data_IF_336801032922
#
_entry.id   IF_336801032922
#
_cell.length_a   1.000
_cell.length_b   1.000
_cell.length_c   1.000
_cell.angle_alpha   90.00
_cell.angle_beta   90.00
_cell.angle_gamma   90.00
#
_symmetry.space_group_name_H-M   'P 1'
#
loop_
_entity.id
_entity.type
_entity.pdbx_description
1 polymer ?
#
# COMPACT_ATOMS: atom_id res chain seq x y z
N UNK A 1 0.16 27.80 9.08
CA UNK A 1 1.03 26.95 8.10
C UNK A 1 1.60 28.29 7.20
N UNK A 2 3.04 28.24 7.24
CA UNK A 2 3.77 29.06 6.48
C UNK A 2 4.26 28.22 5.15
N UNK A 3 3.36 28.39 3.77
CA UNK A 3 3.59 27.69 2.48
C UNK A 3 3.78 28.20 1.11
N UNK A 4 5.10 27.66 0.49
CA UNK A 4 5.39 28.82 -0.85
C UNK A 4 3.67 28.70 -1.43
N UNK A 5 3.38 29.84 -2.28
CA UNK A 5 2.50 30.35 -2.94
C UNK A 5 2.17 29.09 -3.86
N UNK A 6 3.22 28.34 -4.49
CA UNK A 6 2.86 27.18 -5.97
C UNK A 6 3.10 25.99 -5.52
N UNK A 7 3.23 26.04 -3.92
CA UNK A 7 2.98 24.58 -2.99
C UNK A 7 1.74 23.67 -3.42
N UNK A 8 1.97 22.51 -3.22
CA UNK A 8 1.29 21.53 -3.79
C UNK A 8 0.79 20.48 -2.50
N UNK A 9 0.02 20.93 -1.58
CA UNK A 9 -0.11 20.13 -0.23
C UNK A 9 -1.75 19.27 0.29
N UNK A 10 -1.51 18.28 0.12
CA UNK A 10 -2.85 17.22 0.47
C UNK A 10 -2.63 16.35 1.75
N UNK A 11 -3.71 16.33 2.26
CA UNK A 11 -3.75 15.18 3.13
C UNK A 11 -4.15 13.70 2.71
N UNK A 12 -3.48 12.41 3.00
CA UNK A 12 -3.73 11.30 2.10
C UNK A 12 -4.45 10.17 2.84
N UNK A 13 -5.41 9.88 2.25
CA UNK A 13 -6.07 8.39 3.41
C UNK A 13 -5.84 7.29 2.37
N UNK A 14 -5.43 6.66 2.96
CA UNK A 14 -5.16 5.19 2.05
C UNK A 14 -6.22 4.40 1.78
N UNK A 15 -6.94 3.71 1.32
CA UNK A 15 -7.64 2.42 1.03
C UNK A 15 -6.85 1.37 0.32
N UNK A 16 -6.85 -0.12 0.95
CA UNK A 16 -6.57 -1.37 0.70
C UNK A 16 -8.25 -2.00 -0.34
N UNK A 17 -7.76 -2.65 -1.70
CA UNK A 17 -8.39 -3.21 -2.50
C UNK A 17 -8.15 -4.09 -2.80
N UNK A 18 -8.49 -5.59 -2.29
CA UNK A 18 -7.76 -7.02 -2.70
C UNK A 18 -9.24 -7.13 -4.42
N UNK A 19 -8.76 -7.37 -5.44
CA UNK A 19 -8.88 -7.88 -6.38
C UNK A 19 -8.42 -8.72 -6.96
N UNK A 20 -9.01 -10.16 -7.85
CA UNK A 20 -8.23 -11.37 -8.53
C UNK A 20 -6.64 -11.66 -7.57
N UNK A 21 -6.59 -11.75 -6.33
CA UNK A 21 -5.32 -11.90 -5.41
C UNK A 21 -4.34 -10.47 -5.74
N UNK A 22 -4.76 -9.73 -6.18
CA UNK A 22 -3.93 -8.63 -5.86
C UNK A 22 -4.13 -7.41 -5.51
N UNK A 23 -3.48 -6.96 -4.78
CA UNK A 23 -3.54 -5.59 -3.49
C UNK A 23 -3.56 -3.71 -4.60
N UNK A 24 -4.21 -2.93 -4.87
CA UNK A 24 -4.71 -2.16 -5.26
C UNK A 24 -4.99 -1.10 -4.15
N UNK A 25 -4.03 0.07 -3.73
CA UNK A 25 -4.33 0.76 -3.09
C UNK A 25 -4.63 2.06 -3.76
N UNK A 26 -5.26 2.75 -3.02
CA UNK A 26 -6.13 3.47 -3.64
C UNK A 26 -5.60 4.97 -2.67
N UNK A 27 -4.79 6.03 -2.81
CA UNK A 27 -4.47 7.11 -2.49
C UNK A 27 -5.65 8.39 -2.50
N UNK A 28 -6.63 8.38 -1.32
CA UNK A 28 -7.59 9.87 -1.87
C UNK A 28 -6.86 11.73 -1.13
N UNK A 29 -6.32 11.96 -2.56
CA UNK A 29 -5.86 12.99 -1.77
C UNK A 29 -6.66 14.21 -1.75
N UNK A 30 -6.67 14.90 -0.36
CA UNK A 30 -7.73 15.84 -0.19
C UNK A 30 -7.03 17.34 -0.18
N UNK A 31 -7.36 18.32 -1.23
CA UNK A 31 -6.86 19.31 -1.31
C UNK A 31 -6.71 20.18 0.04
N UNK A 32 -5.67 20.75 0.48
CA UNK A 32 -5.12 21.89 1.32
C UNK A 32 -4.48 23.15 0.36
N UNK A 33 -3.39 23.15 -0.20
CA UNK A 33 -2.88 24.00 -0.60
C UNK A 33 -2.55 23.48 -2.35
N UNK A 34 -2.82 24.76 -3.46
CA UNK A 34 -2.49 24.35 -4.53
C UNK A 34 -3.66 24.01 -5.68
N UNK A 35 -3.23 23.79 -6.80
CA UNK A 35 -4.08 23.31 -7.90
C UNK A 35 -3.93 21.76 -7.95
N UNK A 36 -5.11 21.05 -7.98
CA UNK A 36 -5.15 19.44 -8.13
C UNK A 36 -6.76 19.46 -9.03
N UNK A 37 -7.18 18.44 -9.78
CA UNK A 37 -8.16 18.17 -10.97
C UNK A 37 -9.51 17.90 -9.66
N UNK A 38 -9.66 18.50 -8.65
CA UNK A 38 -10.98 18.74 -7.01
C UNK A 38 -10.22 18.50 -6.09
N UNK A 39 -11.50 18.78 -5.51
CA UNK A 39 -11.19 18.71 -4.02
C UNK A 39 -10.65 17.21 -3.54
N UNK A 40 -11.09 16.79 -4.08
CA UNK A 40 -10.15 15.06 -3.60
C UNK A 40 -10.13 14.56 -4.71
N UNK A 41 -8.88 13.82 -5.13
CA UNK A 41 -8.31 13.16 -6.10
C UNK A 41 -8.01 11.61 -5.83
N UNK A 42 -8.85 11.00 -6.38
CA UNK A 42 -8.19 9.33 -6.24
C UNK A 42 -7.44 8.81 -6.92
N UNK A 43 -6.48 8.63 -6.13
CA UNK A 43 -5.21 7.87 -7.27
C UNK A 43 -4.94 6.37 -6.86
N UNK A 44 -5.59 5.43 -8.27
CA UNK A 44 -5.33 3.75 -7.89
C UNK A 44 -3.78 3.74 -8.16
N UNK A 45 -2.81 3.17 -6.89
CA UNK A 45 -1.71 2.91 -7.29
C UNK A 45 -1.62 1.06 -7.35
N UNK A 46 -0.93 0.41 -7.94
CA UNK A 46 -0.21 -1.35 -7.56
C UNK A 46 0.70 -1.50 -7.17
N UNK A 47 0.37 -2.19 -6.00
CA UNK A 47 1.54 -2.59 -5.47
C UNK A 47 1.89 -4.31 -5.43
N UNK A 48 2.88 -4.54 -6.32
CA UNK A 48 3.21 -5.80 -6.79
C UNK A 48 3.46 -6.77 -5.90
N UNK A 49 3.93 -7.09 -4.59
CA UNK A 49 4.82 -7.58 -3.91
C UNK A 49 3.96 -7.06 -2.05
N UNK A 50 3.59 -7.89 -1.62
CA UNK A 50 2.83 -7.97 -0.38
C UNK A 50 3.73 -8.99 0.38
N UNK A 51 4.20 -8.39 1.63
CA UNK A 51 4.36 -9.48 2.53
C UNK A 51 3.87 -10.72 3.16
N UNK A 52 3.92 -11.70 3.27
CA UNK A 52 3.22 -13.13 3.27
C UNK A 52 2.61 -12.88 4.58
N UNK A 53 0.95 -13.47 4.82
CA UNK A 53 -0.03 -13.26 5.68
C UNK A 53 0.85 -12.83 7.02
N UNK A 54 1.26 -14.31 7.29
CA UNK A 54 2.08 -14.64 8.42
C UNK A 54 2.56 -13.30 8.93
N UNK A 55 3.38 -12.55 8.53
CA UNK A 55 4.03 -11.05 8.51
C UNK A 55 2.90 -9.73 8.95
N UNK A 56 1.81 -10.06 8.68
CA UNK A 56 0.73 -8.99 8.75
C UNK A 56 0.51 -8.78 10.18
N UNK A 57 0.18 -8.25 10.69
CA UNK A 57 -0.10 -7.55 12.16
C UNK A 57 -1.86 -7.43 12.00
N UNK A 58 -1.87 -7.56 13.36
CA UNK A 58 -3.51 -7.12 13.36
C UNK A 58 -3.91 -6.96 14.61
N UNK A 59 -5.18 -5.92 15.18
CA UNK A 59 -5.40 -5.24 16.21
C UNK A 59 -6.25 -4.41 16.10
N UNK A 60 -7.41 -4.68 17.45
CA UNK A 60 -8.18 -3.72 17.42
C UNK A 60 -7.98 -2.25 17.14
N UNK A 61 -6.72 -1.70 17.09
CA UNK A 61 -6.30 0.15 17.20
C UNK A 61 -5.19 -0.13 15.89
N UNK A 62 -5.11 0.79 15.70
CA UNK A 62 -3.71 1.01 14.69
C UNK A 62 -2.15 0.98 15.16
N UNK A 63 -2.27 1.17 16.86
CA UNK A 63 -0.89 0.93 17.98
C UNK A 63 -0.79 -0.47 17.70
N UNK A 64 -2.03 -1.68 18.28
CA UNK A 64 -1.85 -3.18 18.36
C UNK A 64 -1.40 -3.50 16.98
N UNK A 65 -2.13 -3.36 16.29
CA UNK A 65 -1.60 -3.59 15.01
C UNK A 65 0.10 -3.54 14.17
N UNK A 66 0.59 -2.93 14.63
CA UNK A 66 1.83 -2.54 13.96
C UNK A 66 2.38 -3.34 15.38
N UNK A 67 2.35 -3.29 16.84
CA UNK A 67 2.81 -3.97 17.66
C UNK A 67 3.47 -5.62 17.28
N UNK A 68 1.71 -5.89 17.21
CA UNK A 68 1.97 -7.07 16.68
C UNK A 68 2.68 -7.43 14.90
N UNK A 69 2.22 -6.86 14.38
CA UNK A 69 3.66 -6.68 12.86
C UNK A 69 4.87 -6.09 13.30
N UNK A 70 4.95 -6.06 14.04
CA UNK A 70 6.88 -5.55 14.65
C UNK A 70 6.97 -6.91 15.37
N UNK A 71 6.52 -7.35 16.17
CA UNK A 71 7.05 -8.75 16.51
C UNK A 71 7.33 -9.78 15.71
N UNK A 72 5.91 -10.07 14.45
CA UNK A 72 6.30 -10.81 13.82
C UNK A 72 7.47 -11.02 12.77
N UNK A 73 7.96 -9.65 12.58
CA UNK A 73 9.07 -9.50 11.76
C UNK A 73 10.29 -9.50 12.34
N UNK A 74 10.84 -9.87 13.56
CA UNK A 74 11.84 -9.44 14.09
C UNK A 74 12.83 -10.49 14.04
N UNK A 75 13.53 -10.39 13.29
CA UNK A 75 14.84 -11.20 13.23
C UNK A 75 14.79 -11.60 11.75
N UNK A 76 13.89 -11.35 10.93
CA UNK A 76 13.35 -11.91 9.83
C UNK A 76 14.57 -10.78 9.04
N UNK A 77 15.18 -11.65 7.94
CA UNK A 77 15.81 -10.79 6.55
C UNK A 77 14.48 -10.08 5.68
N UNK A 78 14.77 -8.94 4.67
CA UNK A 78 13.76 -8.59 3.80
C UNK A 78 12.94 -9.51 2.96
N UNK A 79 14.18 -10.84 2.70
CA UNK A 79 14.04 -11.38 1.71
C UNK A 79 12.89 -12.82 2.43
N UNK A 80 12.83 -12.57 3.81
CA UNK A 80 11.93 -13.80 4.30
C UNK A 80 10.47 -12.73 4.30
N UNK A 81 10.15 -11.85 4.97
CA UNK A 81 9.08 -10.87 4.71
C UNK A 81 7.85 -11.29 3.46
N UNK A 82 8.73 -10.94 2.06
CA UNK A 82 8.12 -11.09 0.83
C UNK A 82 8.31 -12.35 0.05
N UNK A 83 6.92 -12.97 -0.44
CA UNK A 83 7.07 -13.97 -1.56
C UNK A 83 8.40 -13.51 -2.27
N UNK A 84 9.42 -14.36 -2.77
CA UNK A 84 10.25 -14.70 -4.09
C UNK A 84 9.52 -15.03 -5.10
N UNK A 85 9.80 -14.10 -5.74
CA UNK A 85 8.84 -13.86 -7.56
C UNK A 85 9.19 -14.91 -8.46
N UNK A 86 8.20 -15.82 -9.24
CA UNK A 86 7.30 -15.03 -9.74
C UNK A 86 5.85 -15.74 -9.93
N UNK A 87 4.61 -15.09 -10.77
CA UNK A 87 3.59 -15.81 -10.88
C UNK A 87 4.30 -16.60 -12.40
N UNK A 88 3.50 -18.00 -12.69
CA UNK A 88 3.92 -18.81 -13.22
C UNK A 88 2.67 -18.04 -14.47
N UNK A 89 4.00 -18.34 -15.79
CA UNK A 89 3.23 -17.58 -17.27
C UNK A 89 2.76 -18.97 -17.55
N UNK A 90 1.14 -19.43 -17.45
CA UNK A 90 0.69 -20.40 -18.21
C UNK A 90 1.04 -20.39 -19.55
N UNK A 91 2.19 -21.44 -19.44
CA UNK A 91 2.66 -22.18 -20.71
C UNK A 91 1.39 -22.40 -21.13
N UNK A 92 1.06 -21.43 -22.28
CA UNK A 92 -0.18 -21.75 -23.56
C UNK A 92 1.12 -22.74 -24.47
N UNK A 93 0.81 -23.72 -24.40
CA UNK A 93 1.43 -25.22 -25.05
C UNK A 93 0.68 -24.84 -26.15
N UNK A 94 1.58 -24.52 -27.39
CA UNK A 94 0.91 -24.79 -28.69
C UNK A 94 0.77 -26.51 -28.83
N UNK A 95 -0.39 -26.24 -29.53
CA UNK A 95 -0.96 -27.78 -30.12
C UNK A 95 -2.34 -27.63 -30.45
#
# INVERSE_FOLDING_TARGET
>A
MDLHQTDILTKISRYNLIRNGRMIYIDVHQKIQGNLAGKYVAVPNLVNIVAKPEHQGAGEDEQKALEDCLKKIKGLNLEDLFPTTVPRRNTLKDN
#
